data_IF_862619214551
#
_entry.id   IF_862619214551
#
_cell.length_a   1.000
_cell.length_b   1.000
_cell.length_c   1.000
_cell.angle_alpha   90.00
_cell.angle_beta   90.00
_cell.angle_gamma   90.00
#
_symmetry.space_group_name_H-M   'P 1'
#
loop_
_entity.id
_entity.type
_entity.pdbx_description
1 polymer ?
#
# COMPACT_ATOMS: atom_id res chain seq x y z
N UNK A 1 -56.94 -9.36 -71.18
CA UNK A 1 -57.54 -10.25 -70.31
C UNK A 1 -56.44 -11.05 -70.07
N UNK A 2 -55.54 -11.20 -68.90
CA UNK A 2 -55.62 -12.71 -67.84
C UNK A 2 -55.15 -11.48 -66.73
N UNK A 3 -55.70 -11.94 -65.29
CA UNK A 3 -55.33 -11.48 -64.18
C UNK A 3 -54.22 -12.40 -63.00
N UNK A 4 -53.25 -12.15 -62.59
CA UNK A 4 -52.87 -13.30 -61.66
C UNK A 4 -51.77 -12.17 -60.74
N UNK A 5 -52.70 -12.16 -59.32
CA UNK A 5 -52.17 -12.16 -58.26
C UNK A 5 -50.48 -12.50 -58.54
N UNK A 6 -49.64 -11.25 -57.70
CA UNK A 6 -49.25 -11.89 -55.45
C UNK A 6 -49.11 -10.68 -54.99
N UNK A 7 -49.35 -10.44 -53.95
CA UNK A 7 -49.25 -9.63 -52.99
C UNK A 7 -47.66 -9.25 -52.37
N UNK A 8 -47.69 -8.19 -52.02
CA UNK A 8 -46.50 -7.89 -51.50
C UNK A 8 -46.20 -8.61 -50.25
N UNK A 9 -44.63 -8.69 -49.81
CA UNK A 9 -44.64 -9.23 -48.54
C UNK A 9 -44.41 -8.35 -47.63
N UNK A 10 -45.04 -8.46 -46.24
CA UNK A 10 -45.00 -7.76 -45.71
C UNK A 10 -43.92 -8.47 -44.53
N UNK A 11 -43.14 -7.86 -44.62
CA UNK A 11 -41.95 -7.88 -42.89
C UNK A 11 -42.12 -6.95 -41.82
N UNK A 12 -43.17 -7.47 -41.09
CA UNK A 12 -43.50 -6.58 -39.70
C UNK A 12 -42.15 -7.63 -38.73
N UNK A 13 -41.43 -6.95 -38.33
CA UNK A 13 -40.66 -7.31 -37.07
C UNK A 13 -39.72 -6.56 -36.63
N UNK A 14 -40.18 -5.91 -35.71
CA UNK A 14 -39.61 -5.15 -34.44
C UNK A 14 -38.24 -5.88 -34.19
N UNK A 15 -37.30 -5.19 -34.71
CA UNK A 15 -35.68 -5.67 -34.45
C UNK A 15 -35.82 -4.36 -32.62
N UNK A 16 -35.94 -4.52 -31.40
CA UNK A 16 -36.03 -4.30 -30.47
C UNK A 16 -34.37 -3.90 -29.88
N UNK A 17 -33.53 -2.71 -29.44
CA UNK A 17 -32.09 -2.71 -29.35
C UNK A 17 -32.07 -3.32 -28.14
N UNK A 18 -31.37 -4.04 -28.20
CA UNK A 18 -29.97 -4.25 -26.68
C UNK A 18 -29.45 -3.03 -26.16
N UNK A 19 -30.30 -2.40 -25.77
CA UNK A 19 -29.39 -1.71 -24.43
C UNK A 19 -28.25 -2.21 -24.00
N UNK A 20 -27.23 -1.02 -23.66
CA UNK A 20 -26.32 -1.11 -22.79
C UNK A 20 -25.20 -2.56 -22.66
N UNK A 21 -23.97 -3.02 -23.25
CA UNK A 21 -23.26 -3.59 -22.58
C UNK A 21 -23.26 -3.29 -21.13
N UNK A 22 -23.88 -4.04 -20.41
CA UNK A 22 -23.82 -4.47 -18.78
C UNK A 22 -22.36 -4.92 -18.18
N UNK A 23 -21.50 -3.84 -18.28
CA UNK A 23 -20.24 -3.78 -17.55
C UNK A 23 -20.64 -5.23 -16.31
N UNK A 24 -19.58 -6.39 -15.96
CA UNK A 24 -19.79 -6.76 -14.96
C UNK A 24 -20.13 -6.50 -13.89
N UNK A 25 -21.01 -6.15 -12.97
CA UNK A 25 -21.58 -5.70 -11.70
C UNK A 25 -20.35 -7.11 -11.23
N UNK A 26 -19.70 -6.94 -10.82
CA UNK A 26 -18.46 -7.02 -9.72
C UNK A 26 -19.05 -7.40 -8.24
N UNK A 27 -19.90 -8.50 -8.00
CA UNK A 27 -20.75 -9.40 -6.88
C UNK A 27 -19.66 -9.53 -6.00
N UNK A 28 -19.17 -8.75 -4.43
CA UNK A 28 -18.21 -8.67 -4.25
C UNK A 28 -18.98 -9.27 -2.81
N UNK A 29 -18.43 -9.97 -1.82
CA UNK A 29 -18.78 -10.58 -0.73
C UNK A 29 -19.33 -9.58 0.12
N UNK A 30 -20.48 -10.24 0.72
CA UNK A 30 -21.17 -9.27 1.67
C UNK A 30 -20.69 -9.10 2.79
N UNK A 31 -19.83 -8.19 3.71
CA UNK A 31 -18.87 -7.88 4.29
C UNK A 31 -19.88 -8.07 5.83
N UNK A 32 -19.90 -9.20 6.32
CA UNK A 32 -20.73 -9.43 7.46
C UNK A 32 -19.83 -8.09 8.48
N UNK A 33 -21.31 -7.69 9.15
CA UNK A 33 -21.57 -6.40 10.35
C UNK A 33 -19.90 -6.39 11.15
N UNK A 34 -19.53 -7.46 11.78
CA UNK A 34 -17.73 -7.80 12.48
C UNK A 34 -16.88 -7.32 11.50
N UNK A 35 -16.79 -7.24 10.32
CA UNK A 35 -15.84 -7.23 9.26
C UNK A 35 -15.76 -5.70 9.23
N UNK A 36 -16.88 -4.60 9.09
CA UNK A 36 -17.19 -3.29 8.96
C UNK A 36 -16.46 -2.54 10.37
N UNK A 37 -16.79 -3.20 11.32
CA UNK A 37 -16.45 -2.79 12.63
C UNK A 37 -14.44 -3.06 12.93
N UNK A 38 -14.47 -4.12 12.54
CA UNK A 38 -12.61 -4.34 12.53
C UNK A 38 -12.28 -3.77 11.48
N UNK A 39 -13.05 -3.21 10.23
CA UNK A 39 -11.88 -2.28 9.56
C UNK A 39 -11.74 -0.74 9.67
N UNK A 40 -13.01 -0.23 9.98
CA UNK A 40 -13.13 1.30 11.38
C UNK A 40 -12.38 1.55 12.18
N UNK A 41 -11.79 0.05 12.83
CA UNK A 41 -10.85 0.19 14.04
C UNK A 41 -9.87 -0.15 14.00
N UNK A 42 -9.28 -0.64 12.30
CA UNK A 42 -8.11 -0.80 11.93
C UNK A 42 -7.82 0.92 11.56
N UNK A 43 -8.53 1.47 10.24
CA UNK A 43 -8.07 2.39 10.28
C UNK A 43 -7.77 3.39 11.27
N UNK A 44 -9.03 3.61 12.34
CA UNK A 44 -7.78 4.44 13.59
C UNK A 44 -6.70 3.90 14.43
N UNK A 45 -6.48 3.06 14.41
CA UNK A 45 -5.07 2.02 14.99
C UNK A 45 -4.25 2.32 13.85
N UNK A 46 -4.43 3.11 12.64
CA UNK A 46 -2.93 3.25 11.75
C UNK A 46 -3.24 4.99 11.82
N UNK A 47 -4.28 5.60 12.14
CA UNK A 47 -4.61 6.87 12.76
C UNK A 47 -3.64 7.19 13.56
N UNK A 48 -3.78 6.63 14.83
CA UNK A 48 -3.08 6.56 16.04
C UNK A 48 -1.57 6.29 15.89
N UNK A 49 -1.23 5.41 15.50
CA UNK A 49 0.41 4.90 15.11
C UNK A 49 0.67 5.90 14.32
N UNK A 50 0.18 6.36 13.78
CA UNK A 50 0.92 7.50 12.20
C UNK A 50 0.97 8.62 13.49
N UNK A 51 0.10 9.27 14.08
CA UNK A 51 0.16 10.43 15.03
C UNK A 51 1.22 10.42 16.09
N UNK A 52 1.25 9.13 16.59
CA UNK A 52 2.59 8.49 17.72
C UNK A 52 4.10 8.63 16.61
N UNK A 53 3.58 8.53 15.52
CA UNK A 53 4.94 8.05 14.97
C UNK A 53 5.23 9.83 14.28
N UNK A 54 4.53 10.71 14.26
CA UNK A 54 4.62 11.67 13.84
C UNK A 54 5.21 12.58 15.35
N UNK A 55 4.87 12.44 16.42
CA UNK A 55 4.72 13.15 17.49
C UNK A 55 6.39 13.03 17.64
N UNK A 56 6.77 11.30 17.93
CA UNK A 56 7.70 11.34 17.99
C UNK A 56 9.03 11.55 17.44
N UNK A 57 8.71 11.81 15.68
CA UNK A 57 9.76 12.23 14.89
C UNK A 57 9.83 14.02 15.27
N UNK A 58 8.65 14.51 15.32
CA UNK A 58 8.68 16.07 15.71
C UNK A 58 9.67 16.43 17.06
N UNK A 59 9.67 15.37 18.38
CA UNK A 59 10.51 15.46 18.96
C UNK A 59 12.34 15.44 19.03
N UNK A 60 12.08 14.42 17.89
CA UNK A 60 13.80 13.78 17.63
C UNK A 60 14.53 14.98 16.92
N UNK A 61 13.70 15.28 15.62
CA UNK A 61 13.93 16.78 14.89
C UNK A 61 13.59 18.38 15.23
N UNK A 62 13.20 18.72 16.05
CA UNK A 62 12.96 19.90 17.02
C UNK A 62 14.36 19.33 17.83
N UNK A 63 14.75 18.68 18.62
CA UNK A 63 15.93 18.67 19.12
C UNK A 63 17.51 18.71 18.46
N UNK A 64 17.40 17.38 17.29
CA UNK A 64 18.35 17.18 16.26
C UNK A 64 18.58 17.75 15.45
N UNK A 65 17.73 18.54 14.88
CA UNK A 65 17.72 18.58 12.82
C UNK A 65 16.29 19.47 12.93
N UNK A 66 16.60 21.16 13.88
CA UNK A 66 15.23 22.30 13.22
C UNK A 66 15.27 22.52 12.20
N UNK A 67 16.15 22.67 11.49
CA UNK A 67 15.77 22.89 9.92
C UNK A 67 15.03 22.04 9.04
N UNK A 68 15.46 20.82 9.50
CA UNK A 68 14.31 19.42 9.01
C UNK A 68 12.51 19.82 9.08
N UNK A 69 12.48 20.50 10.11
CA UNK A 69 10.93 20.52 10.56
C UNK A 69 9.83 20.90 9.23
N UNK A 70 10.58 21.80 8.24
CA UNK A 70 9.36 21.65 6.50
C UNK A 70 9.14 19.70 6.70
N UNK A 71 10.00 18.99 6.37
CA UNK A 71 9.69 18.01 6.28
C UNK A 71 8.60 17.29 6.69
N UNK A 72 8.25 17.51 8.42
CA UNK A 72 7.25 17.12 8.98
C UNK A 72 5.98 17.25 8.27
N UNK A 73 6.01 18.78 7.41
CA UNK A 73 4.59 19.13 7.23
C UNK A 73 3.83 17.80 6.17
N UNK A 74 5.01 17.36 5.33
CA UNK A 74 3.95 16.44 4.43
C UNK A 74 3.24 15.43 5.22
N UNK A 75 4.16 14.46 6.58
CA UNK A 75 3.07 13.67 7.15
C UNK A 75 1.88 13.88 7.74
N UNK A 76 2.38 15.23 8.31
CA UNK A 76 0.88 16.23 9.21
C UNK A 76 -0.07 16.35 8.54
N UNK A 77 -0.18 17.01 7.00
CA UNK A 77 -1.24 16.90 5.89
C UNK A 77 -1.93 15.55 5.75
N UNK A 78 -0.94 14.24 5.44
CA UNK A 78 -1.28 13.43 5.07
C UNK A 78 -2.58 12.78 6.52
N UNK A 79 -1.86 12.66 7.35
CA UNK A 79 -2.81 12.50 8.80
C UNK A 79 -3.81 13.41 8.67
N UNK A 80 -3.80 14.61 8.69
CA UNK A 80 -5.33 15.61 8.53
C UNK A 80 -6.42 14.99 7.46
N UNK A 81 -5.43 14.82 6.25
CA UNK A 81 -6.55 14.66 5.07
C UNK A 81 -7.16 13.44 5.51
N UNK A 82 -6.20 12.42 6.13
CA UNK A 82 -7.19 11.37 6.44
C UNK A 82 -8.30 10.77 7.31
N UNK A 83 -7.82 11.44 8.91
CA UNK A 83 -8.83 12.08 9.66
C UNK A 83 -10.22 12.55 8.98
N UNK A 84 -9.80 13.69 7.78
CA UNK A 84 -11.10 14.48 7.33
C UNK A 84 -11.93 13.42 6.10
N UNK A 85 -10.90 11.91 6.08
CA UNK A 85 -11.87 11.24 5.15
C UNK A 85 -12.63 10.49 5.84
N UNK A 86 -12.07 10.22 6.91
CA UNK A 86 -12.66 9.67 8.32
C UNK A 86 -14.07 10.19 8.46
N UNK A 87 -14.18 11.50 8.84
CA UNK A 87 -15.18 12.17 9.49
C UNK A 87 -16.14 12.64 8.30
N UNK A 88 -15.60 12.37 7.16
CA UNK A 88 -16.59 13.15 5.43
C UNK A 88 -16.98 11.66 4.87
N UNK A 89 -16.32 11.05 5.45
CA UNK A 89 -17.09 9.36 4.86
C UNK A 89 -17.11 9.04 3.46
N UNK A 90 -15.60 9.84 2.78
CA UNK A 90 -15.38 10.21 1.59
C UNK A 90 -14.18 9.74 0.97
N UNK A 91 -14.55 8.84 0.05
CA UNK A 91 -13.42 7.99 -0.49
C UNK A 91 -12.15 8.42 -1.33
N UNK A 92 -12.52 9.51 -1.89
CA UNK A 92 -11.49 10.34 -2.69
C UNK A 92 -10.43 10.87 -1.49
N UNK A 93 -10.84 11.11 -0.55
CA UNK A 93 -9.79 11.28 0.61
C UNK A 93 -8.96 10.51 1.26
N UNK A 94 -9.26 9.33 0.66
CA UNK A 94 -8.27 8.06 1.33
C UNK A 94 -7.15 7.94 0.09
N UNK A 95 -7.17 8.57 -0.86
CA UNK A 95 -5.89 8.45 -1.98
C UNK A 95 -4.42 9.29 -1.27
N UNK A 96 -4.35 10.06 -0.89
CA UNK A 96 -2.81 10.44 0.18
C UNK A 96 -2.45 9.56 0.81
N UNK A 97 -3.36 8.30 2.26
CA UNK A 97 -3.24 7.55 2.91
C UNK A 97 -2.59 5.89 1.95
N UNK A 98 -3.49 6.10 0.66
CA UNK A 98 -3.06 4.98 -0.16
C UNK A 98 -1.78 5.14 -0.97
N UNK A 99 -1.37 6.30 -1.52
CA UNK A 99 0.18 6.48 -1.83
C UNK A 99 0.99 6.72 -0.87
N UNK A 100 1.40 7.38 0.32
CA UNK A 100 2.37 7.26 0.99
C UNK A 100 2.65 5.83 1.22
N UNK A 101 1.47 5.19 1.26
CA UNK A 101 1.81 3.61 1.61
C UNK A 101 2.51 3.14 0.81
N UNK A 102 2.25 3.52 -0.97
CA UNK A 102 2.63 2.62 -1.70
C UNK A 102 4.67 3.19 -1.93
N UNK A 103 4.29 4.46 -1.34
CA UNK A 103 5.82 5.05 -1.64
C UNK A 103 6.84 4.49 -0.47
N UNK A 104 6.30 4.10 1.12
CA UNK A 104 7.32 3.50 1.94
C UNK A 104 7.46 1.91 1.45
N UNK A 105 6.13 1.36 0.49
CA UNK A 105 6.28 -0.23 0.44
C UNK A 105 7.40 -0.24 -0.99
N UNK A 106 7.43 0.99 -1.34
CA UNK A 106 8.65 0.55 -2.56
C UNK A 106 9.82 1.24 -2.12
N UNK A 107 10.00 2.42 -1.39
CA UNK A 107 11.30 2.80 -0.52
C UNK A 107 12.11 1.30 0.65
N UNK A 108 11.09 0.58 1.27
CA UNK A 108 11.57 0.09 2.33
C UNK A 108 11.98 -1.53 1.56
N UNK A 109 11.05 -1.62 0.15
CA UNK A 109 11.77 -3.14 -0.71
C UNK A 109 13.17 -2.49 -1.31
N UNK A 110 13.30 -1.67 -2.03
CA UNK A 110 14.47 -1.25 -2.42
C UNK A 110 15.68 -0.69 -1.06
N UNK A 111 15.05 -0.41 -0.06
CA UNK A 111 16.48 -0.35 1.21
C UNK A 111 16.72 -2.14 1.46
N UNK A 112 15.92 -2.63 1.76
CA UNK A 112 16.01 -4.29 2.10
C UNK A 112 16.75 -5.12 1.22
N UNK A 113 16.12 -4.70 -0.65
CA UNK A 113 17.10 -5.18 -1.43
C UNK A 113 18.92 -4.74 -1.08
N UNK A 114 18.57 -3.57 -1.17
CA UNK A 114 20.42 -2.88 -1.11
C UNK A 114 20.86 -3.44 0.15
N UNK A 115 20.17 -3.32 1.27
CA UNK A 115 20.76 -3.73 2.38
C UNK A 115 20.89 -5.53 2.46
N UNK A 116 20.24 -6.36 1.98
CA UNK A 116 20.53 -8.06 1.82
C UNK A 116 21.87 -7.56 0.59
N UNK A 117 21.81 -6.92 -0.44
CA UNK A 117 22.88 -7.33 -0.82
C UNK A 117 24.09 -6.54 -0.41
N UNK A 118 24.65 -5.70 0.56
CA UNK A 118 25.82 -4.98 1.06
C UNK A 118 26.10 -6.40 1.90
N UNK A 119 25.02 -6.63 2.71
CA UNK A 119 25.05 -7.57 4.01
C UNK A 119 25.38 -9.25 3.69
N UNK A 120 24.78 -9.72 2.56
CA UNK A 120 24.71 -11.03 1.78
C UNK A 120 26.24 -10.95 1.05
N UNK A 121 26.39 -10.33 0.19
CA UNK A 121 27.00 -10.54 -1.05
C UNK A 121 28.58 -9.99 -0.93
N UNK A 122 28.63 -8.74 -0.38
CA UNK A 122 29.83 -8.32 0.60
C UNK A 122 30.74 -9.16 1.01
N UNK A 123 30.46 -9.25 1.98
CA UNK A 123 31.55 -10.34 2.90
C UNK A 123 31.28 -11.61 2.67
N UNK A 124 30.58 -12.21 1.97
CA UNK A 124 30.56 -13.40 1.11
C UNK A 124 31.75 -13.06 -0.20
N UNK A 125 31.64 -12.45 -0.69
CA UNK A 125 32.36 -11.96 -1.70
C UNK A 125 34.19 -11.71 -1.22
N UNK A 126 34.14 -11.04 0.22
CA UNK A 126 35.58 -10.57 0.28
C UNK A 126 36.16 -12.05 0.90
N UNK A 127 35.18 -12.70 1.80
CA UNK A 127 35.14 -14.31 2.25
C UNK A 127 35.93 -14.93 0.88
N UNK A 128 35.64 -14.85 0.07
CA UNK A 128 35.64 -15.54 -1.40
C UNK A 128 37.22 -15.02 -1.49
N UNK A 129 36.98 -13.73 -1.96
CA UNK A 129 39.00 -13.35 -2.65
C UNK A 129 39.70 -13.44 -1.16
N UNK A 130 39.29 -13.32 0.04
CA UNK A 130 40.43 -13.46 1.01
C UNK A 130 40.76 -15.12 1.15
N UNK A 131 39.61 -15.82 1.02
CA UNK A 131 39.72 -17.04 1.26
C UNK A 131 40.73 -17.86 -0.48
N UNK A 132 40.76 -16.88 -1.11
CA UNK A 132 41.56 -17.20 -2.51
C UNK A 132 43.29 -16.56 -2.05
N UNK A 133 43.15 -15.25 -2.23
CA UNK A 133 44.19 -14.59 -2.04
C UNK A 133 45.30 -14.96 -0.98
N UNK A 134 44.69 -15.34 0.29
CA UNK A 134 45.75 -15.33 1.81
C UNK A 134 45.71 -16.71 2.11
N UNK A 135 44.97 -17.70 2.04
CA UNK A 135 44.69 -19.02 2.94
C UNK A 135 44.42 -18.90 4.10
N UNK A 136 44.12 -18.04 5.02
CA UNK A 136 43.86 -17.02 6.17
C UNK A 136 42.46 -16.71 6.57
N UNK A 137 42.12 -17.69 7.40
CA UNK A 137 40.86 -17.60 8.12
C UNK A 137 40.85 -16.58 9.69
N UNK A 138 41.45 -15.39 9.32
CA UNK A 138 41.14 -14.89 10.68
C UNK A 138 40.13 -13.91 9.96
N UNK A 139 38.78 -13.62 10.00
CA UNK A 139 37.88 -12.76 10.25
C UNK A 139 37.13 -12.58 11.22
N UNK A 140 37.68 -11.13 11.69
CA UNK A 140 37.78 -10.38 12.93
C UNK A 140 36.16 -9.66 12.69
N UNK A 141 35.36 -10.35 12.18
CA UNK A 141 34.04 -9.78 11.73
C UNK A 141 33.03 -10.38 13.46
N UNK A 142 32.85 -9.21 14.41
CA UNK A 142 32.66 -9.68 15.48
C UNK A 142 31.46 -9.87 15.32
N UNK A 143 30.13 -10.86 16.40
CA UNK A 143 29.10 -11.77 16.74
C UNK A 143 28.12 -10.25 16.89
N UNK A 144 28.45 -9.60 17.27
CA UNK A 144 27.87 -8.35 17.69
C UNK A 144 27.35 -7.94 16.18
N UNK A 145 28.06 -7.29 15.66
CA UNK A 145 27.96 -6.49 14.28
C UNK A 145 26.62 -7.33 13.06
N UNK A 146 26.80 -9.03 13.21
CA UNK A 146 25.59 -9.54 12.64
C UNK A 146 24.42 -9.35 13.73
N UNK A 147 24.70 -9.00 14.64
CA UNK A 147 23.55 -8.83 15.80
C UNK A 147 22.82 -7.72 15.15
N UNK A 148 23.55 -6.42 15.18
CA UNK A 148 22.99 -5.21 14.97
C UNK A 148 22.27 -4.98 13.66
N UNK A 149 23.13 -6.10 12.69
CA UNK A 149 22.62 -6.14 11.30
C UNK A 149 20.87 -6.73 11.00
N UNK A 150 21.33 -7.71 12.12
CA UNK A 150 19.53 -8.88 11.77
C UNK A 150 18.60 -7.88 12.71
N UNK A 151 19.09 -6.83 14.01
CA UNK A 151 18.18 -5.94 14.04
C UNK A 151 17.38 -5.10 13.72
N UNK A 152 18.54 -4.24 12.34
CA UNK A 152 18.22 -3.76 11.45
C UNK A 152 16.97 -4.23 10.51
N UNK A 153 17.46 -5.62 9.84
CA UNK A 153 16.91 -6.29 8.77
C UNK A 153 15.27 -6.49 9.69
N UNK A 154 15.20 -6.53 10.74
CA UNK A 154 14.25 -7.39 11.62
C UNK A 154 12.90 -5.71 11.65
N UNK A 155 13.89 -4.59 11.78
CA UNK A 155 13.06 -3.44 11.45
C UNK A 155 12.38 -2.90 9.97
N UNK A 156 13.28 -3.05 8.99
CA UNK A 156 12.77 -2.99 7.99
C UNK A 156 11.58 -3.79 7.75
N UNK A 157 11.71 -4.77 7.82
CA UNK A 157 10.79 -6.29 7.66
C UNK A 157 9.27 -6.02 8.29
N UNK A 158 9.77 -5.47 9.45
CA UNK A 158 8.20 -5.16 10.61
C UNK A 158 7.73 -3.85 9.28
N UNK A 159 8.92 -2.56 8.89
CA UNK A 159 8.26 -1.08 8.76
C UNK A 159 7.21 -1.87 7.89
N UNK A 160 7.85 -2.81 6.73
CA UNK A 160 7.80 -3.39 5.23
C UNK A 160 6.09 -4.16 5.50
N UNK A 161 5.94 -4.63 5.99
CA UNK A 161 4.77 -5.60 6.56
C UNK A 161 3.53 -4.75 7.32
N UNK A 162 4.02 -3.60 7.93
CA UNK A 162 3.17 -2.54 8.55
C UNK A 162 2.21 -1.52 7.10
N UNK A 163 3.22 -0.97 6.39
CA UNK A 163 2.56 -0.11 4.96
C UNK A 163 2.05 -1.03 4.16
N UNK A 164 2.67 -2.62 3.98
CA UNK A 164 1.37 -3.35 3.63
C UNK A 164 0.19 -3.55 3.91
N UNK A 165 0.19 -3.67 5.08
CA UNK A 165 -1.35 -3.57 6.03
C UNK A 165 -1.77 -2.54 6.46
N UNK A 166 -0.97 -1.26 6.00
CA UNK A 166 -1.94 -0.16 6.19
C UNK A 166 -2.20 0.36 4.46
N UNK A 167 -1.30 -0.22 3.62
CA UNK A 167 -2.47 -0.42 2.65
C UNK A 167 -3.68 -0.84 2.41
N UNK A 168 -3.51 -2.08 2.48
CA UNK A 168 -4.44 -3.26 2.04
C UNK A 168 -5.83 -2.53 2.66
N UNK A 169 -5.29 -2.29 4.23
CA UNK A 169 -6.62 -1.44 4.86
C UNK A 169 -7.26 -0.48 4.33
N UNK A 170 -6.57 0.19 3.57
CA UNK A 170 -6.81 1.77 3.48
C UNK A 170 -7.52 1.61 1.84
N UNK A 171 -6.92 0.46 0.95
CA UNK A 171 -8.24 0.02 0.00
C UNK A 171 -9.02 -0.77 0.10
N UNK A 172 -9.41 -1.60 1.00
CA UNK A 172 -10.89 -2.13 1.91
C UNK A 172 -11.37 -1.52 2.05
N UNK A 173 -11.33 -0.32 2.83
CA UNK A 173 -11.85 0.76 3.27
C UNK A 173 -12.44 2.09 2.26
N UNK A 174 -11.37 2.22 1.23
CA UNK A 174 -12.04 2.96 0.40
C UNK A 174 -13.24 2.68 -0.47
N UNK A 175 -13.19 1.11 -1.25
CA UNK A 175 -14.27 0.09 -1.34
C UNK A 175 -15.78 0.11 -0.56
N UNK A 176 -15.18 -0.22 0.65
CA UNK A 176 -16.49 0.22 1.64
C UNK A 176 -17.44 1.09 1.36
N UNK A 177 -16.24 2.32 1.42
CA UNK A 177 -16.90 3.74 1.51
C UNK A 177 -17.82 4.24 -0.01
N UNK A 178 -17.27 3.51 -1.11
CA UNK A 178 -17.85 3.46 -2.30
C UNK A 178 -18.79 2.90 -2.50
N UNK A 179 -19.00 1.56 -2.11
CA UNK A 179 -19.89 1.07 -1.72
C UNK A 179 -21.48 1.69 -1.19
N UNK A 180 -21.06 2.28 -0.24
CA UNK A 180 -22.00 3.19 1.11
C UNK A 180 -22.65 4.42 0.26
N UNK A 181 -21.80 4.63 -1.29
CA UNK A 181 -22.60 6.12 -1.79
C UNK A 181 -23.17 5.25 -2.71
N UNK A 182 -22.82 4.23 -3.58
CA UNK A 182 -24.11 4.01 -4.24
C UNK A 182 -25.17 3.08 -4.05
#
# INVERSE_FOLDING_TARGET
>A
MFNSNNNPVKMNSAQKMPSASAAPRRQHPHFCLFGTVHLATAMKLIIIVGLLAIAALCTAEAIHLRRALTVIILPIAVSLITIAALCRSEPCLLWPIIGISFFHIFLDGYLCILFLFIFFFKPIYLLMVFNWAFDTLHTTKTLSFYIYCAIISMILLVFFLYNLWQLRTALRFQTFLEERHN
#
